data_IF_330703548808
#
_entry.id   IF_330703548808
#
_cell.length_a   1.000
_cell.length_b   1.000
_cell.length_c   1.000
_cell.angle_alpha   90.00
_cell.angle_beta   90.00
_cell.angle_gamma   90.00
#
_symmetry.space_group_name_H-M   'P 1'
#
loop_
_entity.id
_entity.type
_entity.pdbx_description
1 polymer ?
#
# COMPACT_ATOMS: atom_id res chain seq x y z
N UNK A 1 -6.66 20.88 12.39
CA UNK A 1 -6.31 20.48 11.41
C UNK A 1 -5.67 18.92 11.71
N UNK A 2 -6.40 18.06 10.82
CA UNK A 2 -6.15 16.97 10.78
C UNK A 2 -4.46 16.57 10.02
N UNK A 3 -3.61 16.62 11.10
CA UNK A 3 -2.11 16.41 10.31
C UNK A 3 -2.10 14.63 9.72
N UNK A 4 -1.55 14.84 8.68
CA UNK A 4 -0.91 13.57 7.61
C UNK A 4 0.41 13.40 7.84
N UNK A 5 1.30 11.92 7.85
CA UNK A 5 2.47 11.83 7.86
C UNK A 5 2.66 11.34 6.24
N UNK A 6 3.59 11.29 5.76
CA UNK A 6 4.45 11.07 4.30
C UNK A 6 5.01 10.14 4.89
N UNK A 7 4.68 8.61 3.82
CA UNK A 7 5.74 7.63 4.10
C UNK A 7 6.56 7.21 3.07
N UNK A 8 7.57 7.09 2.81
CA UNK A 8 8.38 6.56 1.83
C UNK A 8 9.08 5.15 2.02
N UNK A 9 8.98 4.08 1.09
CA UNK A 9 9.54 2.90 1.11
C UNK A 9 10.37 3.20 0.08
N UNK A 10 11.80 2.08 -0.10
CA UNK A 10 12.25 2.45 -1.20
C UNK A 10 13.12 0.71 -0.79
N UNK A 11 13.38 0.55 -2.36
CA UNK A 11 14.12 -0.32 -2.17
C UNK A 11 15.85 0.01 -2.46
N UNK A 12 16.73 -0.53 -2.23
CA UNK A 12 18.09 0.29 -2.23
C UNK A 12 18.62 -0.52 -3.33
N UNK A 13 18.29 -1.82 -3.97
CA UNK A 13 19.43 -2.18 -5.11
C UNK A 13 18.07 -1.91 -5.80
N UNK A 14 17.21 -1.50 -6.51
CA UNK A 14 16.37 -1.39 -7.55
C UNK A 14 16.43 0.04 -7.60
N UNK A 15 16.32 1.09 -6.51
CA UNK A 15 15.90 2.34 -6.46
C UNK A 15 14.27 2.52 -6.28
N UNK A 16 13.64 1.45 -6.25
CA UNK A 16 12.22 1.65 -6.62
C UNK A 16 11.60 2.53 -5.52
N UNK A 17 10.70 3.30 -5.43
CA UNK A 17 10.24 3.98 -4.26
C UNK A 17 8.52 3.65 -4.23
N UNK A 18 7.86 3.73 -3.13
CA UNK A 18 6.54 4.27 -2.78
C UNK A 18 6.44 4.64 -1.67
N UNK A 19 5.42 6.16 -2.10
CA UNK A 19 5.29 7.19 -1.00
C UNK A 19 3.68 6.90 -0.62
N UNK A 20 3.29 6.81 0.45
CA UNK A 20 1.89 7.06 1.21
C UNK A 20 1.73 8.04 2.21
N UNK A 21 0.50 8.38 2.53
CA UNK A 21 0.07 9.05 3.20
C UNK A 21 -0.93 8.41 3.99
N UNK A 22 -0.60 8.92 5.76
CA UNK A 22 -1.00 8.20 6.89
C UNK A 22 -1.52 8.99 7.47
N UNK A 23 -2.31 9.10 8.38
CA UNK A 23 -2.93 9.74 9.63
C UNK A 23 -1.71 9.82 10.82
N UNK A 24 -1.56 10.70 11.36
CA UNK A 24 -0.39 11.27 12.70
C UNK A 24 -0.57 10.28 13.78
N UNK A 25 -1.96 9.76 13.97
CA UNK A 25 -2.18 8.93 15.30
C UNK A 25 -1.97 7.30 14.76
N UNK A 26 -1.55 6.63 13.68
CA UNK A 26 -1.37 5.35 12.79
C UNK A 26 -0.13 5.11 13.62
N UNK A 27 0.16 3.41 14.09
CA UNK A 27 1.10 3.49 14.80
C UNK A 27 2.23 3.36 13.52
N UNK A 28 3.57 3.30 14.14
CA UNK A 28 4.74 3.12 12.89
C UNK A 28 5.01 1.66 12.26
N UNK A 29 4.75 0.78 13.31
CA UNK A 29 4.44 -0.64 12.79
C UNK A 29 3.61 -0.76 11.50
N UNK A 30 2.21 -0.17 11.55
CA UNK A 30 0.77 -0.60 10.50
C UNK A 30 1.28 0.73 9.35
N UNK A 31 1.91 1.65 9.53
CA UNK A 31 2.79 2.53 8.85
C UNK A 31 3.89 1.98 7.65
N UNK A 32 4.52 1.30 8.35
CA UNK A 32 5.72 0.19 7.92
C UNK A 32 5.59 -1.11 7.25
N UNK A 33 4.32 -1.69 7.42
CA UNK A 33 3.64 -2.60 6.93
C UNK A 33 2.97 -2.50 5.63
N UNK A 34 1.82 -1.28 6.00
CA UNK A 34 1.84 -0.99 4.42
C UNK A 34 2.36 -0.11 3.46
N UNK A 35 3.06 0.21 3.59
CA UNK A 35 4.65 0.98 2.61
C UNK A 35 5.42 -0.24 2.67
N UNK A 36 5.66 -1.07 3.31
CA UNK A 36 6.73 -2.32 2.58
C UNK A 36 5.52 -3.05 2.06
N UNK A 37 4.19 -3.84 1.88
CA UNK A 37 3.37 -4.30 1.20
C UNK A 37 3.15 -3.54 0.02
N UNK A 38 3.11 -2.25 0.38
CA UNK A 38 2.61 -1.49 -1.22
C UNK A 38 4.64 -1.52 -2.40
N UNK A 39 5.24 -1.47 -1.54
CA UNK A 39 6.41 -1.53 -2.35
C UNK A 39 6.93 -2.87 -2.85
N UNK A 40 6.77 -4.48 -2.01
CA UNK A 40 6.80 -5.76 -2.13
C UNK A 40 5.71 -6.05 -3.61
N UNK A 41 4.75 -5.52 -3.90
CA UNK A 41 3.49 -5.27 -4.75
C UNK A 41 3.98 -4.70 -5.78
N UNK A 42 4.36 -3.51 -5.66
CA UNK A 42 5.56 -2.79 -7.03
C UNK A 42 6.82 -3.40 -7.66
N UNK A 43 7.14 -4.04 -6.69
CA UNK A 43 8.46 -4.78 -7.22
C UNK A 43 8.07 -6.28 -7.50
N UNK A 44 6.84 -6.84 -8.37
CA UNK A 44 6.16 -7.83 -8.12
C UNK A 44 6.65 -8.75 -7.10
N UNK A 45 7.07 -9.08 -5.81
CA UNK A 45 7.23 -9.68 -4.80
C UNK A 45 5.75 -10.35 -3.89
N UNK A 46 4.95 -9.65 -4.22
CA UNK A 46 3.55 -9.92 -3.42
C UNK A 46 2.48 -10.74 -4.39
N UNK A 47 1.98 -11.97 -4.39
CA UNK A 47 1.07 -12.09 -5.11
C UNK A 47 -0.40 -11.38 -5.53
N UNK A 48 -0.19 -11.00 -6.91
CA UNK A 48 -1.37 -9.70 -7.34
C UNK A 48 -2.59 -10.47 -7.63
N UNK A 49 -3.11 -11.37 -6.45
CA UNK A 49 -4.56 -11.42 -6.17
C UNK A 49 -4.98 -9.82 -5.95
N UNK A 50 -5.43 -9.34 -7.27
CA UNK A 50 -6.95 -8.47 -7.08
C UNK A 50 -7.91 -9.57 -6.32
N UNK A 51 -8.29 -8.61 -5.42
CA UNK A 51 -9.12 -8.69 -4.67
C UNK A 51 -10.51 -9.11 -5.22
N UNK A 52 -10.80 -10.07 -5.66
CA UNK A 52 -11.97 -10.87 -6.39
C UNK A 52 -13.16 -9.61 -5.31
N UNK A 53 -14.02 -8.82 -6.77
CA UNK A 53 -14.83 -8.10 -6.44
C UNK A 53 -15.81 -9.21 -6.14
N UNK A 54 -16.41 -9.76 -4.27
CA UNK A 54 -17.35 -10.94 -4.65
C UNK A 54 -18.72 -10.19 -5.09
N UNK A 55 -18.60 -9.12 -6.21
CA UNK A 55 -20.69 -8.61 -6.16
C UNK A 55 -20.90 -7.77 -5.32
N UNK A 56 -20.58 -7.35 -3.60
CA UNK A 56 -20.95 -7.13 -2.96
C UNK A 56 -21.03 -5.65 -2.93
N UNK A 57 -20.04 -4.91 -3.69
CA UNK A 57 -19.53 -3.79 -3.96
C UNK A 57 -19.93 -2.95 -4.49
N UNK A 58 -20.85 -3.44 -5.84
CA UNK A 58 -20.96 -2.76 -6.74
C UNK A 58 -20.24 -2.04 -7.58
N UNK A 59 -18.87 -2.29 -7.38
CA UNK A 59 -17.90 -1.47 -8.12
C UNK A 59 -16.56 -2.16 -8.16
N UNK A 60 -16.77 -2.66 -9.03
CA UNK A 60 -15.84 -3.58 -9.90
C UNK A 60 -15.76 -4.05 -10.85
N UNK A 61 -15.45 -4.55 -12.81
CA UNK A 61 -15.51 -5.25 -13.92
C UNK A 61 -15.54 -6.78 -12.84
N UNK A 62 -17.12 -6.87 -13.52
CA UNK A 62 -17.22 -8.42 -13.43
C UNK A 62 -16.09 -9.37 -14.18
N UNK A 63 -15.76 -9.93 -13.74
CA UNK A 63 -14.54 -11.22 -14.67
C UNK A 63 -15.12 -12.53 -14.73
#
# INVERSE_FOLDING_TARGET
MKSAIRVAAIDVDTGVEVVIQSPKTASRLDMERVAGAKLARRLGLSPQTKRPDDGSSGRGIKV
#
